data_IF_872672420886
#
_entry.id   IF_872672420886
#
_cell.length_a   1.000
_cell.length_b   1.000
_cell.length_c   1.000
_cell.angle_alpha   90.00
_cell.angle_beta   90.00
_cell.angle_gamma   90.00
#
_symmetry.space_group_name_H-M   'P 1'
#
loop_
_entity.id
_entity.type
_entity.pdbx_description
1 polymer ?
#
# COMPACT_ATOMS: atom_id res chain seq x y z
N UNK A 1 -12.78 -10.18 13.33
CA UNK A 1 -13.18 -9.91 11.95
C UNK A 1 -12.53 -10.82 10.88
N UNK A 2 -12.75 -11.30 10.02
CA UNK A 2 -12.11 -12.64 9.25
C UNK A 2 -11.19 -11.62 8.58
N UNK A 3 -9.80 -11.80 8.57
CA UNK A 3 -8.90 -10.66 7.64
C UNK A 3 -7.82 -11.84 6.68
N UNK A 4 -8.26 -13.22 6.36
CA UNK A 4 -8.21 -14.14 5.62
C UNK A 4 -7.55 -13.24 4.21
N UNK A 5 -8.51 -12.78 3.62
CA UNK A 5 -8.12 -12.39 2.52
C UNK A 5 -7.09 -11.30 2.24
N UNK A 6 -6.92 -10.60 3.41
CA UNK A 6 -5.61 -9.13 2.98
C UNK A 6 -4.70 -10.05 3.40
N UNK A 7 -4.75 -11.42 4.30
CA UNK A 7 -3.53 -11.75 4.46
C UNK A 7 -3.16 -12.79 2.53
N UNK A 8 -3.97 -13.67 2.08
CA UNK A 8 -4.02 -14.06 1.10
C UNK A 8 -3.57 -12.97 -0.53
N UNK A 9 -3.94 -11.63 -0.57
CA UNK A 9 -3.71 -10.83 -1.47
C UNK A 9 -2.46 -10.47 -1.13
N UNK A 10 -1.91 -10.11 0.49
CA UNK A 10 -0.21 -9.54 0.70
C UNK A 10 0.50 -10.95 -0.07
N UNK A 11 -0.15 -12.10 1.11
CA UNK A 11 1.39 -13.21 0.25
C UNK A 11 1.22 -13.21 -1.41
N UNK A 12 0.50 -13.28 -1.83
CA UNK A 12 0.42 -12.95 -3.70
C UNK A 12 1.31 -11.97 -4.06
N UNK A 13 0.80 -11.05 -3.58
CA UNK A 13 2.05 -9.65 -3.95
C UNK A 13 3.09 -9.94 -3.73
N UNK A 14 3.92 -11.00 -2.66
CA UNK A 14 4.87 -10.91 -2.65
C UNK A 14 5.27 -11.70 -3.38
N UNK A 15 4.82 -12.88 -3.64
CA UNK A 15 5.01 -13.67 -5.41
C UNK A 15 5.17 -13.36 -6.02
N UNK A 16 4.11 -11.96 -6.50
CA UNK A 16 4.42 -11.65 -7.52
C UNK A 16 5.70 -10.73 -7.95
N UNK A 17 6.02 -9.95 -6.66
CA UNK A 17 7.10 -9.22 -6.60
C UNK A 17 8.20 -9.82 -7.04
N UNK A 18 8.67 -11.16 -6.24
CA UNK A 18 9.48 -12.45 -6.32
C UNK A 18 9.82 -12.53 -7.61
N UNK A 19 8.79 -13.08 -8.91
CA UNK A 19 8.56 -13.10 -10.12
C UNK A 19 8.88 -12.43 -10.69
N UNK A 20 9.47 -10.86 -10.70
CA UNK A 20 9.35 -9.71 -11.02
C UNK A 20 8.12 -8.99 -11.94
N UNK A 21 7.18 -9.60 -11.51
CA UNK A 21 5.47 -9.44 -12.01
C UNK A 21 5.30 -8.45 -11.95
N UNK A 22 5.47 -7.15 -12.47
CA UNK A 22 5.44 -5.77 -12.09
C UNK A 22 3.80 -5.43 -11.96
N UNK A 23 2.85 -6.20 -13.17
CA UNK A 23 1.57 -5.65 -13.64
C UNK A 23 0.91 -6.35 -12.51
N UNK A 24 0.77 -7.54 -12.10
CA UNK A 24 0.52 -8.14 -10.93
C UNK A 24 0.33 -8.07 -9.65
N UNK A 25 1.30 -7.71 -9.39
CA UNK A 25 2.14 -6.83 -7.57
C UNK A 25 1.41 -5.37 -8.04
N UNK A 26 1.19 -5.05 -8.92
CA UNK A 26 0.23 -3.22 -9.05
C UNK A 26 -1.31 -3.27 -8.44
N UNK A 27 -1.80 -4.80 -9.90
CA UNK A 27 -2.91 -4.92 -9.25
C UNK A 27 -3.32 -5.34 -7.88
N UNK A 28 -2.59 -6.39 -7.13
CA UNK A 28 -2.38 -6.80 -6.03
C UNK A 28 -2.00 -5.75 -4.70
N UNK A 29 -1.36 -4.60 -5.13
CA UNK A 29 -1.30 -3.74 -4.29
C UNK A 29 -2.55 -3.25 -4.25
N UNK A 30 -3.50 -2.01 -5.05
CA UNK A 30 -5.03 -2.20 -5.33
C UNK A 30 -5.29 -3.24 -4.23
N UNK A 31 -6.00 -4.26 -4.52
CA UNK A 31 -6.54 -5.06 -3.78
C UNK A 31 -5.92 -4.84 -2.15
N UNK A 32 -4.59 -4.88 -1.91
CA UNK A 32 -4.70 -5.00 -0.19
C UNK A 32 -5.75 -3.91 0.20
N UNK A 33 -5.27 -2.80 -0.36
CA UNK A 33 -6.25 -1.70 0.11
C UNK A 33 -7.62 -1.55 0.26
N UNK A 34 -7.87 -2.74 -1.07
CA UNK A 34 -9.80 -2.55 -1.25
C UNK A 34 -10.47 -3.61 0.07
N UNK A 35 -8.86 -4.63 0.39
CA UNK A 35 -9.43 -5.48 1.24
C UNK A 35 -9.87 -4.86 2.44
N UNK A 36 -8.64 -4.23 3.12
CA UNK A 36 -8.64 -3.30 4.18
C UNK A 36 -9.79 -2.37 4.31
N UNK A 37 -10.72 -1.62 3.43
CA UNK A 37 -11.45 -0.87 3.38
C UNK A 37 -12.64 -1.51 3.35
N UNK A 38 -13.07 -2.97 2.64
CA UNK A 38 -13.89 -3.96 2.80
C UNK A 38 -14.62 -4.37 4.08
N UNK A 39 -13.23 -5.02 4.96
CA UNK A 39 -13.42 -5.57 6.00
C UNK A 39 -13.92 -4.52 6.94
N UNK A 40 -13.83 -3.24 6.76
CA UNK A 40 -14.03 -2.44 7.84
C UNK A 40 -15.43 -2.07 7.59
N UNK A 41 -16.14 -2.56 6.75
CA UNK A 41 -17.74 -2.65 6.68
C UNK A 41 -18.27 -1.02 6.35
N UNK A 42 -17.63 0.16 6.21
CA UNK A 42 -18.22 1.39 6.09
C UNK A 42 -18.33 1.55 4.66
N UNK A 43 -19.44 1.52 3.87
CA UNK A 43 -19.29 1.25 2.16
C UNK A 43 -19.08 3.17 1.95
N UNK A 44 -19.63 3.93 2.58
CA UNK A 44 -19.37 5.21 2.08
C UNK A 44 -17.93 5.62 2.24
N UNK A 45 -17.20 5.16 3.18
CA UNK A 45 -15.59 5.29 3.27
C UNK A 45 -15.06 5.12 2.10
N UNK A 46 -15.49 3.35 1.66
CA UNK A 46 -14.69 2.89 1.00
C UNK A 46 -14.83 3.53 -0.61
N UNK A 47 -16.57 4.02 -0.79
CA UNK A 47 -16.59 4.47 -2.30
C UNK A 47 -15.57 5.47 -1.87
N UNK A 48 -15.47 6.59 -0.84
CA UNK A 48 -14.34 7.70 -1.49
C UNK A 48 -12.96 7.33 -1.32
N UNK A 49 -12.46 6.64 -0.55
CA UNK A 49 -11.19 6.00 -0.86
C UNK A 49 -10.87 5.59 -2.15
N UNK A 50 -11.92 4.55 -2.35
CA UNK A 50 -12.24 4.53 -4.31
C UNK A 50 -11.50 5.44 -5.14
N UNK A 51 -12.80 6.22 -4.77
CA UNK A 51 -12.55 7.33 -5.70
C UNK A 51 -10.97 8.46 -5.00
N UNK A 52 -10.00 8.06 -4.29
CA UNK A 52 -9.48 8.80 -4.30
C UNK A 52 -7.60 7.57 -4.37
N UNK A 53 -8.21 7.15 -5.11
CA UNK A 53 -7.34 6.18 -4.99
C UNK A 53 -6.53 6.30 -6.96
N UNK A 54 -5.22 6.99 -6.99
CA UNK A 54 -4.28 7.38 -7.74
C UNK A 54 -3.49 6.48 -8.47
N UNK A 55 -3.44 5.42 -8.07
CA UNK A 55 -2.41 4.08 -8.44
C UNK A 55 -1.42 4.03 -7.67
N UNK A 56 -0.10 3.53 -8.07
CA UNK A 56 0.79 3.28 -7.51
C UNK A 56 1.64 4.72 -7.02
N UNK A 57 1.88 5.19 -5.94
CA UNK A 57 2.37 6.46 -5.29
C UNK A 57 3.63 6.64 -5.85
N UNK A 58 3.77 6.63 -6.90
CA UNK A 58 5.41 7.15 -7.68
C UNK A 58 6.25 8.04 -7.96
N UNK A 59 7.24 8.25 -7.43
CA UNK A 59 7.76 9.56 -7.73
C UNK A 59 9.08 9.69 -8.70
N UNK A 60 9.64 10.76 -9.13
CA UNK A 60 10.61 11.00 -9.92
C UNK A 60 12.04 9.98 -9.62
N UNK A 61 11.82 10.21 -8.01
CA UNK A 61 13.33 9.54 -7.54
C UNK A 61 13.87 7.79 -7.03
N UNK A 62 12.22 7.78 -7.52
CA UNK A 62 12.10 5.46 -7.08
C UNK A 62 11.74 4.93 -7.97
N UNK A 63 12.39 3.76 -8.57
CA UNK A 63 12.21 3.52 -9.53
C UNK A 63 10.64 2.12 -8.93
N UNK A 64 9.77 1.75 -9.69
CA UNK A 64 9.11 0.82 -9.45
C UNK A 64 9.20 -0.45 -8.73
N UNK A 65 10.51 -1.32 -9.13
CA UNK A 65 10.94 -2.16 -8.30
C UNK A 65 11.17 -1.74 -7.02
N UNK A 66 12.01 -0.95 -6.94
CA UNK A 66 12.70 0.28 -5.08
C UNK A 66 11.30 0.35 -4.75
N UNK A 67 10.22 1.54 -5.29
CA UNK A 67 8.51 1.12 -4.55
C UNK A 67 7.97 0.20 -3.98
N UNK A 68 8.31 -1.25 -4.96
CA UNK A 68 7.44 -2.11 -4.60
C UNK A 68 7.96 -3.32 -3.90
N UNK A 69 9.53 -2.91 -3.11
CA UNK A 69 9.95 -3.77 -2.48
C UNK A 69 9.74 -2.70 -1.10
N UNK A 70 10.03 -1.52 -1.06
CA UNK A 70 9.43 -0.12 0.54
C UNK A 70 8.14 -0.67 0.83
N UNK A 71 7.19 -0.80 -0.84
CA UNK A 71 5.81 -0.77 0.07
C UNK A 71 5.18 -2.24 0.00
N UNK A 72 5.75 -3.08 0.03
CA UNK A 72 5.72 -4.82 0.23
C UNK A 72 5.65 -5.01 1.78
N UNK A 73 6.72 -4.43 2.54
CA UNK A 73 7.25 -4.43 3.30
C UNK A 73 6.65 -3.81 4.61
N UNK A 74 6.16 -2.86 4.51
CA UNK A 74 5.15 -2.33 5.17
C UNK A 74 3.56 -2.58 4.86
N UNK A 75 3.32 -2.59 3.81
CA UNK A 75 2.13 -3.83 3.93
C UNK A 75 2.03 -5.01 4.55
N UNK A 76 2.87 -5.93 5.06
CA UNK A 76 3.50 -6.73 5.94
C UNK A 76 3.30 -6.24 6.62
N UNK A 77 4.00 -5.19 7.67
CA UNK A 77 4.00 -4.80 8.93
C UNK A 77 2.64 -4.26 9.09
N UNK A 78 1.45 -4.04 8.48
CA UNK A 78 0.41 -3.50 8.10
C UNK A 78 -0.40 -4.59 8.67
N UNK A 79 -0.24 -6.19 8.07
CA UNK A 79 -1.19 -7.48 8.02
C UNK A 79 -0.66 -7.84 9.47
N UNK A 80 0.41 -7.94 9.68
CA UNK A 80 0.99 -8.20 11.32
C UNK A 80 0.73 -7.69 12.00
N UNK A 81 0.06 -6.15 12.77
CA UNK A 81 -0.73 -5.61 13.06
C UNK A 81 -2.14 -5.53 12.98
N UNK A 82 -2.53 -6.26 11.74
CA UNK A 82 -3.95 -6.83 12.22
C UNK A 82 -4.39 -7.79 12.50
N UNK A 83 -3.52 -9.12 12.32
CA UNK A 83 -3.32 -10.48 13.21
C UNK A 83 -3.13 -10.26 14.78
N UNK A 84 -2.52 -8.78 14.97
CA UNK A 84 -2.76 -9.09 16.56
C UNK A 84 -3.65 -8.33 17.08
N UNK A 85 -4.64 -8.04 16.44
CA UNK A 85 -5.85 -7.07 16.29
C UNK A 85 -5.08 -5.68 17.05
N UNK A 86 -4.05 -4.97 16.94
CA UNK A 86 -3.63 -4.19 17.54
C UNK A 86 -3.86 -2.76 16.78
N UNK A 87 -5.25 -2.44 16.71
CA UNK A 87 -5.57 -1.34 16.14
C UNK A 87 -4.63 -0.14 16.20
N UNK A 88 -4.13 0.15 17.67
CA UNK A 88 -3.34 1.38 17.42
C UNK A 88 -1.87 1.38 16.74
N UNK A 89 -1.56 0.24 16.97
CA UNK A 89 -0.43 -0.52 15.57
C UNK A 89 -0.83 -0.08 14.14
N UNK A 90 -1.84 -1.05 13.59
CA UNK A 90 -2.21 -0.74 12.48
C UNK A 90 -2.54 0.50 11.81
N UNK A 91 -3.22 1.70 13.34
CA UNK A 91 -3.34 2.53 11.99
C UNK A 91 -2.09 3.33 12.31
N UNK A 92 -0.93 3.33 12.85
CA UNK A 92 0.21 3.76 13.04
C UNK A 92 0.85 3.59 11.51
N UNK A 93 0.65 1.90 11.20
CA UNK A 93 1.88 1.46 10.23
C UNK A 93 0.91 2.31 8.82
N UNK A 94 -0.07 2.04 8.70
CA UNK A 94 -0.92 2.55 7.78
C UNK A 94 -0.72 3.96 7.35
N UNK A 95 -0.59 4.96 8.40
CA UNK A 95 -0.30 6.32 8.66
C UNK A 95 1.45 6.30 7.59
N UNK A 96 2.10 5.99 8.60
CA UNK A 96 3.16 5.79 7.93
C UNK A 96 3.58 5.75 6.84
N UNK A 97 2.86 4.30 5.99
CA UNK A 97 3.08 3.82 4.68
C UNK A 97 2.66 5.47 3.78
N UNK A 98 1.20 6.19 4.12
CA UNK A 98 0.21 7.01 3.16
C UNK A 98 0.78 8.02 3.37
N UNK A 99 2.49 8.62 4.68
CA UNK A 99 3.14 9.43 4.72
C UNK A 99 3.94 9.31 3.60
N UNK A 100 4.82 8.36 3.54
CA UNK A 100 6.07 7.96 2.82
C UNK A 100 5.39 7.85 1.00
N UNK A 101 4.21 7.19 1.23
CA UNK A 101 3.45 7.58 -0.44
C UNK A 101 3.29 8.52 -0.91
N UNK A 102 3.19 9.49 -0.33
CA UNK A 102 2.66 10.87 -0.24
C UNK A 102 4.01 11.60 -0.38
N UNK A 103 5.53 12.02 0.38
CA UNK A 103 6.63 11.89 -0.04
C UNK A 103 7.36 11.73 -1.00
N UNK A 104 6.76 10.82 -1.82
CA UNK A 104 7.25 10.02 -2.78
C UNK A 104 6.61 10.96 -4.24
N UNK A 105 5.62 10.65 -3.96
CA UNK A 105 4.97 11.66 -4.81
C UNK A 105 5.00 13.37 -5.18
N UNK A 106 5.87 13.88 -3.88
CA UNK A 106 6.22 15.25 -3.44
C UNK A 106 7.19 15.24 -4.41
N UNK A 107 8.03 14.51 -4.65
CA UNK A 107 9.55 14.49 -5.60
C UNK A 107 9.14 15.10 -6.98
N UNK A 108 8.33 14.97 -7.23
CA UNK A 108 8.18 15.42 -8.69
C UNK A 108 8.18 16.91 -8.97
N UNK A 109 7.69 17.10 -7.58
CA UNK A 109 7.99 18.72 -7.63
C UNK A 109 8.71 19.76 -6.76
N UNK A 110 9.49 19.10 -6.19
CA UNK A 110 10.96 19.39 -5.34
C UNK A 110 12.22 19.41 -6.56
N UNK A 111 12.04 20.67 -6.91
CA UNK A 111 13.24 20.84 -7.97
C UNK A 111 14.21 20.53 -7.84
N UNK A 112 15.62 19.85 -8.79
CA UNK A 112 16.78 19.83 -8.55
C UNK A 112 17.32 21.05 -8.20
N UNK A 113 18.04 21.18 -7.05
CA UNK A 113 18.10 22.53 -6.23
C UNK A 113 19.67 23.20 -7.23
N UNK A 114 20.25 22.15 -8.40
CA UNK A 114 21.00 22.50 -9.10
C UNK A 114 20.62 22.73 -10.41
N UNK A 115 19.28 22.64 -11.10
CA UNK A 115 19.16 23.28 -12.26
C UNK A 115 18.41 24.61 -12.11
#
# INVERSE_FOLDING_TARGET
TDISRIAEVHYAAEKALAENNSAEYSDLNQAFHMEIWNVAGNEKMKMLLCNMWNGLSMGHKVTEEEYAVISIQEHKSILQALELHDETLARQRMREHIIRSMENMLTRYVGDPSA
#
